data_IF_299817245951
#
_entry.id   IF_299817245951
#
_cell.length_a   1.000
_cell.length_b   1.000
_cell.length_c   1.000
_cell.angle_alpha   90.00
_cell.angle_beta   90.00
_cell.angle_gamma   90.00
#
_symmetry.space_group_name_H-M   'P 1'
#
loop_
_entity.id
_entity.type
_entity.pdbx_description
1 polymer ?
#
# COMPACT_ATOMS: atom_id res chain seq x y z
N UNK A 1 -2.03 31.70 -13.77
CA UNK A 1 -1.63 32.07 -15.21
C UNK A 1 -2.45 33.25 -16.15
N UNK A 2 -2.96 34.29 -16.07
CA UNK A 2 -4.39 34.95 -16.64
C UNK A 2 -3.75 35.88 -17.24
N UNK A 3 -3.84 35.93 -18.55
CA UNK A 3 -3.15 37.21 -19.61
C UNK A 3 -4.01 37.92 -20.38
N UNK A 4 -4.10 39.07 -19.80
CA UNK A 4 -5.70 40.22 -20.36
C UNK A 4 -4.86 40.29 -22.41
N UNK A 5 -6.45 40.98 -23.08
CA UNK A 5 -6.30 42.22 -23.63
C UNK A 5 -7.57 42.23 -24.57
N UNK A 6 -8.32 43.18 -24.27
CA UNK A 6 -8.63 44.39 -24.85
C UNK A 6 -8.65 44.79 -25.97
N UNK A 7 -9.94 44.75 -26.22
CA UNK A 7 -10.47 45.48 -27.46
C UNK A 7 -10.13 47.31 -27.99
N UNK A 8 -10.35 47.25 -29.00
CA UNK A 8 -10.18 48.86 -29.02
C UNK A 8 -11.66 49.27 -30.11
N UNK A 9 -12.32 50.45 -30.37
CA UNK A 9 -13.66 51.38 -30.58
C UNK A 9 -12.92 51.83 -31.85
N UNK A 10 -14.00 51.85 -32.69
CA UNK A 10 -14.18 52.98 -33.71
C UNK A 10 -13.62 54.17 -34.03
N UNK A 11 -13.49 54.33 -35.42
CA UNK A 11 -13.41 55.73 -36.05
C UNK A 11 -12.97 55.49 -37.56
N UNK A 12 -14.26 56.60 -38.14
CA UNK A 12 -14.29 57.16 -39.24
C UNK A 12 -14.09 56.03 -40.72
N UNK A 13 -14.95 56.62 -41.79
CA UNK A 13 -15.44 57.87 -42.38
C UNK A 13 -16.40 57.27 -43.58
N UNK A 14 -17.66 58.38 -43.28
CA UNK A 14 -18.67 58.26 -44.32
C UNK A 14 -18.20 58.97 -45.58
N UNK A 15 -18.45 58.42 -46.81
CA UNK A 15 -18.33 58.73 -48.11
C UNK A 15 -19.09 59.47 -48.75
N UNK A 16 -19.41 60.54 -49.55
CA UNK A 16 -20.39 61.25 -49.61
C UNK A 16 -21.25 60.78 -51.13
N UNK A 17 -22.87 61.39 -50.99
CA UNK A 17 -23.53 61.48 -52.11
C UNK A 17 -23.45 62.29 -53.23
N UNK A 18 -23.36 62.26 -54.49
CA UNK A 18 -23.33 62.75 -55.69
C UNK A 18 -24.52 62.28 -56.51
N UNK A 19 -25.77 62.45 -56.70
CA UNK A 19 -26.14 62.10 -57.47
C UNK A 19 -27.45 63.12 -57.47
N UNK A 20 -27.23 63.89 -58.96
CA UNK A 20 -28.13 64.82 -59.59
C UNK A 20 -27.85 65.04 -61.57
N UNK A 21 -28.85 65.25 -62.17
CA UNK A 21 -28.59 65.01 -63.83
C UNK A 21 -28.95 66.12 -64.65
N UNK A 22 -29.04 65.71 -65.69
CA UNK A 22 -29.35 66.39 -67.07
C UNK A 22 -29.21 65.43 -68.34
N UNK A 23 -30.22 66.01 -69.05
CA UNK A 23 -30.19 65.42 -70.54
C UNK A 23 -29.90 66.24 -71.87
N UNK A 24 -29.22 65.02 -72.72
CA UNK A 24 -29.80 66.07 -73.79
C UNK A 24 -29.35 64.57 -75.36
N UNK A 25 -30.19 64.58 -76.51
CA UNK A 25 -29.64 64.20 -77.61
C UNK A 25 -29.69 62.60 -77.83
N UNK A 26 -30.68 62.38 -78.76
CA UNK A 26 -31.43 62.75 -79.72
C UNK A 26 -30.82 62.42 -81.04
N UNK A 27 -31.66 61.02 -81.79
CA UNK A 27 -31.81 61.24 -83.37
C UNK A 27 -30.60 59.46 -83.45
N UNK A 28 -31.03 58.65 -84.56
CA UNK A 28 -31.88 57.89 -85.20
C UNK A 28 -32.29 56.77 -85.77
N UNK A 29 -33.39 55.94 -85.48
CA UNK A 29 -33.39 55.29 -86.65
C UNK A 29 -33.10 54.75 -87.57
N UNK A 30 -32.15 53.02 -87.84
CA UNK A 30 -32.42 53.08 -88.82
C UNK A 30 -33.14 51.91 -89.09
N UNK A 31 -34.14 51.54 -90.04
CA UNK A 31 -35.30 51.10 -90.25
C UNK A 31 -34.73 49.73 -91.01
N UNK A 32 -36.10 49.11 -90.85
CA UNK A 32 -35.64 47.25 -91.02
C UNK A 32 -34.69 46.33 -91.93
N UNK A 33 -34.88 45.47 -91.33
CA UNK A 33 -34.61 44.70 -91.55
C UNK A 33 -36.07 43.52 -91.31
N UNK A 34 -37.43 43.17 -91.70
CA UNK A 34 -38.25 42.80 -91.35
C UNK A 34 -37.55 41.03 -91.81
N UNK A 35 -36.96 40.52 -90.65
CA UNK A 35 -37.20 39.40 -90.78
C UNK A 35 -38.66 39.06 -90.14
N UNK A 36 -39.14 38.38 -90.88
CA UNK A 36 -40.40 37.45 -91.30
C UNK A 36 -40.72 37.59 -89.34
N UNK A 37 -41.96 37.85 -89.52
CA UNK A 37 -42.30 37.86 -87.76
C UNK A 37 -42.40 36.21 -87.05
N UNK A 38 -42.57 35.53 -88.01
CA UNK A 38 -42.48 33.67 -87.93
C UNK A 38 -41.25 33.57 -87.29
N UNK A 39 -40.50 34.07 -88.18
CA UNK A 39 -38.51 33.99 -87.65
C UNK A 39 -38.47 34.32 -86.27
N UNK A 40 -38.71 35.37 -85.81
CA UNK A 40 -38.60 35.96 -84.97
C UNK A 40 -39.12 34.92 -83.63
N UNK A 41 -40.58 34.38 -83.63
CA UNK A 41 -41.37 33.78 -82.83
C UNK A 41 -40.25 32.28 -82.79
N UNK A 42 -39.93 32.09 -84.07
CA UNK A 42 -39.21 30.59 -84.10
C UNK A 42 -37.74 30.13 -83.42
N UNK A 43 -36.95 31.64 -83.37
CA UNK A 43 -35.94 31.82 -83.05
C UNK A 43 -35.58 32.41 -81.23
N UNK A 44 -36.95 33.09 -80.90
CA UNK A 44 -37.40 33.09 -79.43
C UNK A 44 -37.54 31.24 -78.77
N UNK A 45 -38.75 31.22 -79.43
CA UNK A 45 -38.67 29.33 -79.23
C UNK A 45 -37.62 28.50 -79.33
N UNK A 46 -36.59 29.00 -80.01
CA UNK A 46 -35.00 28.00 -79.86
C UNK A 46 -34.71 28.44 -79.38
N UNK A 47 -34.32 29.75 -78.62
CA UNK A 47 -33.64 30.22 -77.43
C UNK A 47 -33.93 29.71 -76.30
N UNK A 48 -35.52 29.31 -76.33
CA UNK A 48 -36.01 29.12 -75.04
C UNK A 48 -35.65 27.70 -74.78
N UNK A 49 -35.94 26.77 -76.11
CA UNK A 49 -34.99 25.27 -75.89
C UNK A 49 -33.82 25.50 -75.22
N UNK A 50 -32.93 25.99 -75.98
CA UNK A 50 -31.80 26.10 -75.48
C UNK A 50 -31.79 26.49 -74.02
N UNK A 51 -32.28 27.06 -73.45
CA UNK A 51 -32.04 27.55 -71.78
C UNK A 51 -32.87 26.69 -71.36
N UNK A 52 -33.74 25.42 -71.83
CA UNK A 52 -34.60 24.66 -70.95
C UNK A 52 -33.66 23.54 -70.67
N UNK A 53 -32.73 22.91 -72.22
CA UNK A 53 -32.06 22.40 -71.87
C UNK A 53 -30.37 22.42 -70.96
N UNK A 54 -29.83 23.86 -71.03
CA UNK A 54 -29.09 24.55 -69.80
C UNK A 54 -29.45 24.13 -68.67
N UNK A 55 -30.98 24.84 -68.59
CA UNK A 55 -30.92 24.89 -67.27
C UNK A 55 -31.36 23.13 -66.60
N UNK A 56 -32.07 22.65 -67.46
CA UNK A 56 -32.14 21.37 -67.49
C UNK A 56 -30.95 20.36 -66.79
N UNK A 57 -30.01 20.26 -67.68
CA UNK A 57 -28.47 19.65 -67.43
C UNK A 57 -27.86 20.95 -65.96
N UNK A 58 -28.17 21.80 -65.72
CA UNK A 58 -27.53 22.60 -64.43
C UNK A 58 -28.39 21.99 -63.67
N UNK A 59 -29.89 21.94 -63.27
CA UNK A 59 -30.59 20.75 -62.44
C UNK A 59 -30.32 19.55 -62.20
N UNK A 60 -29.64 18.94 -63.31
CA UNK A 60 -29.63 17.41 -62.88
C UNK A 60 -28.35 17.71 -62.54
N UNK A 61 -27.14 18.12 -62.78
CA UNK A 61 -26.19 18.10 -62.07
C UNK A 61 -26.14 18.34 -60.26
N UNK A 62 -27.19 19.42 -60.05
CA UNK A 62 -27.19 19.83 -58.87
C UNK A 62 -27.88 18.68 -58.01
N UNK A 63 -28.93 18.16 -58.70
CA UNK A 63 -30.14 16.79 -57.86
C UNK A 63 -28.79 15.85 -57.72
N UNK A 64 -27.95 15.30 -58.74
CA UNK A 64 -27.22 14.36 -58.42
C UNK A 64 -26.03 14.57 -57.14
N UNK A 65 -25.67 15.83 -57.15
CA UNK A 65 -24.69 16.40 -56.08
C UNK A 65 -25.42 16.08 -54.57
N UNK A 66 -26.76 16.60 -54.90
CA UNK A 66 -27.69 16.56 -53.54
C UNK A 66 -27.72 14.85 -53.19
N UNK A 67 -28.13 14.47 -53.97
CA UNK A 67 -28.45 13.18 -53.55
C UNK A 67 -27.17 12.14 -53.26
N UNK A 68 -26.15 12.41 -54.14
CA UNK A 68 -24.59 12.10 -53.62
C UNK A 68 -24.72 12.11 -52.13
N UNK A 69 -24.82 14.28 -51.65
CA UNK A 69 -24.41 14.55 -50.72
C UNK A 69 -25.68 13.20 -49.50
N UNK A 70 -27.48 13.22 -49.62
CA UNK A 70 -28.01 12.53 -48.68
C UNK A 70 -27.60 11.22 -48.75
N UNK A 71 -27.19 10.19 -49.70
CA UNK A 71 -27.17 9.17 -50.10
C UNK A 71 -26.01 8.83 -48.90
N UNK A 72 -24.77 9.79 -49.05
CA UNK A 72 -23.47 9.45 -47.81
C UNK A 72 -23.88 9.99 -46.89
N UNK A 73 -24.53 11.07 -46.22
CA UNK A 73 -24.95 11.30 -45.23
C UNK A 73 -25.73 10.57 -44.18
N UNK A 74 -26.31 9.89 -44.97
CA UNK A 74 -27.23 8.74 -44.62
C UNK A 74 -26.43 7.23 -43.98
N UNK A 75 -25.61 7.09 -44.98
CA UNK A 75 -24.72 6.03 -45.18
C UNK A 75 -23.93 5.84 -43.63
N UNK A 76 -23.35 7.54 -43.53
CA UNK A 76 -22.49 7.92 -42.59
C UNK A 76 -22.97 7.97 -41.65
N UNK A 77 -24.15 7.98 -40.93
CA UNK A 77 -24.95 8.30 -40.07
C UNK A 77 -25.71 7.20 -39.46
N UNK A 78 -25.68 6.19 -40.56
CA UNK A 78 -26.28 4.58 -40.10
C UNK A 78 -24.68 4.06 -39.47
N UNK A 79 -23.69 3.90 -40.04
CA UNK A 79 -22.44 3.30 -39.53
C UNK A 79 -22.23 3.78 -38.48
N UNK A 80 -22.28 5.16 -37.81
CA UNK A 80 -22.07 5.40 -36.87
C UNK A 80 -22.92 5.02 -35.78
N UNK A 81 -24.25 5.23 -36.17
CA UNK A 81 -25.33 4.78 -35.15
C UNK A 81 -25.36 2.80 -35.05
N UNK A 82 -24.81 2.18 -35.79
CA UNK A 82 -24.43 0.82 -35.76
C UNK A 82 -23.43 0.63 -34.81
N UNK A 83 -21.80 1.27 -35.04
CA UNK A 83 -20.55 1.39 -34.10
C UNK A 83 -21.65 1.96 -32.48
N UNK A 84 -22.12 3.04 -32.55
CA UNK A 84 -22.75 3.24 -31.10
C UNK A 84 -23.45 2.18 -30.70
N UNK A 85 -24.77 1.35 -31.53
CA UNK A 85 -25.68 0.48 -30.59
C UNK A 85 -24.80 -1.05 -30.16
N UNK A 86 -22.97 -1.17 -30.94
CA UNK A 86 -22.19 -2.09 -30.72
C UNK A 86 -21.03 -1.90 -29.46
N UNK A 87 -20.88 -0.57 -29.36
CA UNK A 87 -20.38 0.32 -28.22
C UNK A 87 -20.42 0.07 -27.08
N UNK A 88 -22.24 0.54 -26.48
CA UNK A 88 -23.15 0.97 -25.58
C UNK A 88 -22.70 -0.52 -24.98
N UNK A 89 -23.20 -1.38 -25.07
CA UNK A 89 -23.45 -2.74 -24.53
C UNK A 89 -21.92 -3.28 -24.34
N UNK A 90 -21.14 -3.14 -24.56
CA UNK A 90 -19.63 -3.39 -24.38
C UNK A 90 -19.57 -2.23 -23.20
N UNK A 91 -19.77 -1.33 -23.56
CA UNK A 91 -18.72 -0.30 -22.04
C UNK A 91 -19.70 -0.15 -21.48
N UNK A 92 -21.07 -0.71 -21.09
CA UNK A 92 -22.01 -0.86 -19.92
C UNK A 92 -21.53 -2.12 -19.43
N UNK A 93 -20.95 -3.20 -19.80
CA UNK A 93 -20.63 -4.33 -19.52
C UNK A 93 -19.52 -3.84 -18.64
N UNK A 94 -17.91 -3.86 -19.19
CA UNK A 94 -17.49 -3.01 -18.58
C UNK A 94 -17.37 -2.51 -17.02
N UNK A 95 -17.96 -1.48 -17.75
CA UNK A 95 -18.63 -0.67 -16.19
C UNK A 95 -19.27 -1.46 -15.11
N UNK A 96 -19.72 -2.19 -14.73
CA UNK A 96 -20.34 -3.41 -14.26
C UNK A 96 -19.48 -4.09 -13.65
N UNK A 97 -18.75 -4.81 -14.79
CA UNK A 97 -16.96 -5.54 -13.99
C UNK A 97 -16.77 -4.56 -13.26
N UNK A 98 -16.45 -3.26 -13.43
CA UNK A 98 -14.93 -2.55 -12.96
C UNK A 98 -15.97 -2.00 -11.55
N UNK A 99 -17.57 -1.71 -11.70
CA UNK A 99 -18.13 -1.88 -10.61
C UNK A 99 -17.81 -3.38 -9.52
N UNK A 100 -18.26 -3.91 -9.82
CA UNK A 100 -17.77 -4.93 -8.91
C UNK A 100 -16.52 -5.70 -8.72
N UNK A 101 -15.35 -4.98 -8.97
CA UNK A 101 -14.11 -4.67 -8.57
C UNK A 101 -13.54 -3.74 -8.04
N UNK A 102 -14.17 -2.46 -7.78
CA UNK A 102 -14.55 -1.62 -6.54
C UNK A 102 -15.06 -2.31 -5.44
N UNK A 103 -15.92 -2.69 -5.63
CA UNK A 103 -16.71 -3.39 -4.14
C UNK A 103 -15.88 -3.98 -3.41
N UNK A 104 -15.25 -5.07 -4.33
CA UNK A 104 -14.48 -6.40 -3.66
C UNK A 104 -13.37 -5.49 -2.94
N UNK A 105 -13.01 -4.85 -3.60
CA UNK A 105 -11.27 -3.56 -3.66
C UNK A 105 -11.70 -3.06 -2.14
N UNK A 106 -13.10 -2.31 -2.37
CA UNK A 106 -13.04 -1.54 -0.86
C UNK A 106 -13.45 -2.58 0.45
N UNK A 107 -13.61 -3.82 0.12
CA UNK A 107 -14.13 -4.85 1.20
C UNK A 107 -12.41 -5.12 1.98
N UNK A 108 -11.66 -5.59 0.54
CA UNK A 108 -10.44 -5.94 0.57
C UNK A 108 -9.42 -5.13 1.75
N UNK A 109 -9.95 -3.97 1.04
CA UNK A 109 -9.19 -2.71 2.13
C UNK A 109 -9.43 -2.52 3.20
N UNK A 110 -10.63 -2.53 3.70
CA UNK A 110 -11.37 -2.56 4.47
C UNK A 110 -10.55 -3.64 6.15
N UNK A 111 -10.77 -5.19 5.52
CA UNK A 111 -9.83 -6.20 5.68
C UNK A 111 -8.87 -6.28 6.09
N UNK A 112 -7.95 -5.49 5.32
CA UNK A 112 -6.40 -5.07 5.21
C UNK A 112 -5.98 -3.85 6.15
N UNK A 113 -6.68 -3.05 6.39
CA UNK A 113 -6.32 -2.27 7.69
C UNK A 113 -6.71 -2.53 9.30
N UNK A 114 -7.96 -3.38 9.16
CA UNK A 114 -8.39 -4.47 10.26
C UNK A 114 -7.03 -5.63 10.57
N UNK A 115 -6.73 -5.88 9.49
CA UNK A 115 -5.58 -6.96 9.80
C UNK A 115 -4.34 -6.11 10.20
N UNK A 116 -3.68 -5.05 9.36
CA UNK A 116 -2.71 -4.27 9.86
C UNK A 116 -2.99 -3.97 11.51
N UNK A 117 -3.99 -3.24 11.91
CA UNK A 117 -4.42 -2.86 13.25
C UNK A 117 -4.02 -4.51 14.05
N UNK A 118 -4.36 -5.47 14.05
CA UNK A 118 -4.50 -6.36 14.28
C UNK A 118 -3.12 -6.92 14.78
N UNK A 119 -2.32 -6.83 13.63
CA UNK A 119 -1.27 -7.24 13.30
C UNK A 119 -0.37 -6.33 14.11
N UNK A 120 -0.24 -5.17 14.52
CA UNK A 120 0.39 -4.29 15.04
C UNK A 120 0.53 -4.40 16.60
N UNK A 121 -1.01 -4.60 16.93
CA UNK A 121 -1.23 -4.99 18.58
C UNK A 121 -0.38 -6.20 19.04
N UNK A 122 -0.37 -7.33 17.81
CA UNK A 122 0.26 -8.25 18.25
C UNK A 122 1.57 -8.25 18.38
N UNK A 123 2.41 -7.28 17.58
CA UNK A 123 3.52 -7.20 17.61
C UNK A 123 4.13 -6.20 18.70
N UNK A 124 3.00 -5.42 19.01
CA UNK A 124 3.10 -4.45 20.42
C UNK A 124 3.62 -5.76 21.35
N UNK A 125 2.65 -6.57 21.92
CA UNK A 125 2.40 -7.67 22.87
C UNK A 125 3.50 -8.50 22.91
N UNK A 126 3.62 -8.74 21.67
CA UNK A 126 4.88 -10.42 21.14
C UNK A 126 5.97 -8.86 22.07
N UNK A 127 6.44 -7.94 21.51
CA UNK A 127 7.75 -7.13 21.68
C UNK A 127 7.89 -6.66 23.28
N UNK A 128 6.91 -6.55 24.41
CA UNK A 128 6.38 -6.51 25.19
C UNK A 128 6.65 -7.58 26.61
N UNK A 129 6.23 -8.56 25.93
CA UNK A 129 6.48 -10.26 26.39
C UNK A 129 7.97 -10.35 26.35
N UNK A 130 8.48 -10.31 24.97
CA UNK A 130 10.24 -10.82 25.23
C UNK A 130 10.74 -9.66 25.75
N UNK A 131 10.55 -8.38 26.08
CA UNK A 131 11.02 -7.82 26.81
C UNK A 131 11.14 -8.32 28.50
N UNK A 132 9.62 -8.72 28.88
CA UNK A 132 9.42 -8.68 30.39
C UNK A 132 10.46 -10.58 30.15
N UNK A 133 10.34 -11.00 29.04
CA UNK A 133 11.16 -12.35 29.53
C UNK A 133 12.52 -12.12 29.78
N UNK A 134 13.39 -11.19 28.81
CA UNK A 134 14.43 -10.56 28.88
C UNK A 134 15.06 -10.14 30.43
N UNK A 135 14.27 -9.84 30.75
CA UNK A 135 14.39 -8.86 31.99
C UNK A 135 14.65 -10.07 33.19
N UNK A 136 13.56 -10.47 33.06
CA UNK A 136 13.49 -12.17 33.84
C UNK A 136 14.25 -13.06 33.78
N UNK A 137 15.01 -13.28 32.69
CA UNK A 137 15.97 -14.70 32.04
C UNK A 137 17.62 -13.62 32.70
N UNK A 138 17.82 -12.28 32.79
CA UNK A 138 19.08 -11.60 33.06
C UNK A 138 18.89 -11.74 34.28
N UNK A 139 17.95 -11.40 35.12
CA UNK A 139 18.00 -11.44 36.84
C UNK A 139 18.48 -12.95 36.98
N UNK A 140 17.48 -13.82 37.02
CA UNK A 140 17.83 -15.38 37.12
C UNK A 140 19.23 -15.55 37.02
N UNK A 141 19.74 -15.61 35.72
CA UNK A 141 20.99 -15.96 35.12
C UNK A 141 22.51 -14.50 35.93
N UNK A 142 21.81 -13.87 36.68
CA UNK A 142 22.70 -13.36 37.43
C UNK A 142 22.43 -14.23 38.99
N UNK A 143 21.53 -14.36 39.58
CA UNK A 143 21.60 -15.48 40.45
C UNK A 143 21.78 -16.50 40.26
N UNK A 144 22.13 -17.13 38.99
CA UNK A 144 22.71 -18.45 38.88
C UNK A 144 23.60 -18.18 39.02
N UNK A 145 24.46 -17.57 38.35
CA UNK A 145 26.19 -17.06 38.61
C UNK A 145 26.64 -16.67 39.66
N UNK A 146 25.95 -16.07 40.35
CA UNK A 146 26.09 -15.92 42.05
C UNK A 146 26.56 -16.74 42.97
N UNK A 147 25.41 -17.51 42.46
CA UNK A 147 25.01 -18.90 43.24
C UNK A 147 26.11 -19.75 43.00
N UNK A 148 25.87 -20.46 41.71
CA UNK A 148 27.62 -21.12 41.16
C UNK A 148 28.82 -20.47 41.61
N UNK A 149 29.20 -19.03 41.64
CA UNK A 149 30.39 -18.58 42.07
C UNK A 149 30.29 -18.93 43.78
N UNK A 150 29.43 -18.77 44.47
CA UNK A 150 29.02 -19.20 45.59
C UNK A 150 29.71 -20.67 46.02
N UNK A 151 29.42 -21.58 45.04
CA UNK A 151 29.27 -23.49 45.90
C UNK A 151 31.27 -23.20 44.64
N UNK A 152 31.46 -22.78 43.97
CA UNK A 152 32.80 -23.10 44.02
C UNK A 152 33.46 -22.60 44.74
N UNK A 153 33.46 -21.27 45.67
CA UNK A 153 34.23 -20.55 47.08
C UNK A 153 34.01 -21.93 47.76
N UNK A 154 32.93 -22.47 48.08
CA UNK A 154 32.61 -23.51 49.34
C UNK A 154 33.33 -24.91 49.01
N UNK A 155 33.24 -24.98 47.88
CA UNK A 155 34.27 -26.51 47.46
C UNK A 155 35.28 -26.32 47.24
N UNK A 156 36.52 -24.96 46.70
CA UNK A 156 37.71 -24.83 47.15
C UNK A 156 38.23 -24.59 48.75
N UNK A 157 37.12 -23.69 49.74
CA UNK A 157 37.69 -23.34 51.10
C UNK A 157 37.58 -24.76 51.34
N UNK A 158 36.93 -26.19 51.39
CA UNK A 158 36.57 -27.32 52.02
C UNK A 158 37.34 -28.52 51.86
N UNK A 159 37.83 -27.82 50.37
CA UNK A 159 39.55 -28.73 49.93
C UNK A 159 40.69 -28.56 50.45
N UNK A 160 40.53 -26.75 50.74
CA UNK A 160 41.68 -26.13 51.10
C UNK A 160 41.94 -26.63 53.17
N UNK A 161 40.85 -27.62 53.56
CA UNK A 161 40.95 -27.35 55.10
C UNK A 161 40.05 -26.19 55.51
N UNK A 162 39.68 -25.04 54.64
CA UNK A 162 39.83 -23.97 55.75
C UNK A 162 38.07 -23.95 55.59
N UNK A 163 37.18 -24.82 56.30
CA UNK A 163 35.68 -24.70 56.77
C UNK A 163 35.30 -23.81 57.36
N UNK A 164 36.50 -23.68 58.67
CA UNK A 164 35.81 -22.72 59.81
C UNK A 164 35.60 -21.11 59.71
N UNK A 165 36.28 -21.21 58.33
CA UNK A 165 36.84 -19.38 57.99
C UNK A 165 35.40 -19.33 57.25
N UNK A 166 35.38 -20.22 56.38
CA UNK A 166 34.32 -20.20 54.79
C UNK A 166 33.14 -19.74 55.56
N UNK A 167 32.51 -20.76 56.70
CA UNK A 167 31.49 -20.81 57.18
C UNK A 167 30.64 -18.75 57.95
N UNK A 168 31.96 -18.30 58.26
CA UNK A 168 31.89 -16.50 58.43
C UNK A 168 31.54 -15.74 56.92
N UNK A 169 31.56 -16.13 55.91
CA UNK A 169 31.37 -15.48 54.48
C UNK A 169 29.91 -15.39 54.06
N UNK A 170 30.20 -14.36 53.91
CA UNK A 170 29.10 -14.39 52.29
C UNK A 170 27.86 -15.20 51.91
N UNK A 171 29.55 -16.12 50.97
CA UNK A 171 29.05 -17.32 50.04
C UNK A 171 28.03 -18.51 50.84
N UNK A 172 28.43 -18.48 52.63
CA UNK A 172 28.07 -19.59 53.19
C UNK A 172 26.74 -19.15 53.46
N UNK A 173 26.26 -17.48 53.43
CA UNK A 173 25.31 -17.40 53.81
C UNK A 173 23.95 -17.56 52.81
N UNK A 174 24.73 -17.12 51.80
CA UNK A 174 23.90 -17.66 50.19
C UNK A 174 23.92 -19.32 50.09
N UNK A 175 24.40 -19.94 50.23
CA UNK A 175 24.09 -21.35 49.95
C UNK A 175 23.44 -22.19 50.98
N UNK A 176 23.65 -21.02 52.28
CA UNK A 176 22.32 -21.05 53.14
C UNK A 176 20.80 -20.99 53.08
N UNK A 177 20.91 -19.91 52.40
CA UNK A 177 19.66 -19.46 51.74
C UNK A 177 19.14 -20.24 50.54
N UNK A 178 20.08 -20.72 49.77
CA UNK A 178 19.61 -21.66 48.70
C UNK A 178 19.60 -23.23 48.76
N UNK A 179 20.23 -23.24 50.10
CA UNK A 179 19.44 -24.92 50.76
C UNK A 179 18.00 -24.72 51.12
N UNK A 180 17.89 -23.59 51.88
CA UNK A 180 16.16 -23.20 52.06
C UNK A 180 15.41 -23.22 51.06
N UNK A 181 15.79 -22.72 49.99
CA UNK A 181 14.89 -21.97 48.84
C UNK A 181 13.93 -23.67 47.79
N UNK A 182 15.55 -23.73 48.09
CA UNK A 182 15.45 -24.49 46.73
C UNK A 182 14.45 -26.20 47.17
N UNK A 183 13.19 -26.12 46.82
CA UNK A 183 12.76 -27.61 47.09
C UNK A 183 13.36 -28.96 46.44
N UNK A 184 13.65 -28.74 45.05
CA UNK A 184 14.83 -30.05 44.44
C UNK A 184 15.51 -30.79 45.41
N UNK A 185 16.25 -30.06 45.98
CA UNK A 185 17.30 -31.09 46.60
C UNK A 185 16.56 -31.78 47.16
N UNK A 186 17.42 -33.01 47.59
CA UNK A 186 17.02 -34.58 48.45
C UNK A 186 17.03 -34.19 49.93
N UNK A 187 15.96 -34.56 50.58
CA UNK A 187 15.67 -34.26 51.79
C UNK A 187 17.28 -34.43 52.88
N UNK A 188 17.56 -35.63 52.35
CA UNK A 188 19.19 -35.98 53.48
C UNK A 188 20.19 -34.76 52.91
N UNK A 189 20.54 -34.52 51.64
CA UNK A 189 21.62 -33.88 51.26
C UNK A 189 21.43 -32.32 51.88
N UNK A 190 19.77 -31.76 52.00
CA UNK A 190 19.14 -30.45 52.76
C UNK A 190 20.10 -30.50 53.84
N UNK A 191 19.77 -31.92 54.61
CA UNK A 191 19.87 -31.76 56.25
C UNK A 191 21.74 -32.02 56.72
N UNK A 192 22.35 -32.33 55.71
CA UNK A 192 23.60 -32.12 55.48
C UNK A 192 24.23 -31.14 55.44
N UNK A 193 23.55 -30.19 54.30
CA UNK A 193 24.33 -28.61 54.14
C UNK A 193 23.63 -28.09 55.49
N UNK A 194 22.71 -28.20 55.58
CA UNK A 194 22.36 -27.05 57.02
C UNK A 194 22.57 -27.49 58.29
N UNK A 195 22.92 -28.60 58.66
CA UNK A 195 24.01 -29.36 59.79
C UNK A 195 24.92 -28.60 59.68
N UNK A 196 26.16 -28.84 58.48
CA UNK A 196 27.41 -28.29 58.12
C UNK A 196 27.06 -26.74 58.39
N UNK A 197 26.61 -25.66 57.91
CA UNK A 197 26.24 -24.73 57.35
C UNK A 197 26.28 -24.16 59.39
N UNK A 198 25.13 -24.39 60.37
CA UNK A 198 24.78 -24.54 61.66
C UNK A 198 26.07 -24.57 62.66
N UNK A 199 27.07 -25.64 61.92
CA UNK A 199 28.71 -25.20 62.98
C UNK A 199 28.46 -26.10 64.39
N UNK A 200 27.21 -27.57 63.74
CA UNK A 200 26.95 -28.37 64.05
C UNK A 200 26.43 -28.33 65.77
N UNK A 201 25.61 -27.54 66.08
CA UNK A 201 25.02 -27.30 67.16
C UNK A 201 23.93 -28.67 67.57
N UNK A 202 23.76 -29.15 66.62
CA UNK A 202 22.28 -30.13 66.66
C UNK A 202 23.18 -31.57 67.21
N UNK A 203 22.81 -32.30 68.20
CA UNK A 203 23.04 -33.19 68.87
C UNK A 203 22.98 -34.59 67.43
N UNK A 204 23.98 -34.87 67.46
CA UNK A 204 23.75 -36.70 66.51
C UNK A 204 24.33 -36.94 65.51
N UNK A 205 24.54 -35.81 64.50
CA UNK A 205 25.57 -36.38 63.11
C UNK A 205 26.18 -35.09 62.61
N UNK A 206 27.89 -35.45 62.48
CA UNK A 206 28.34 -33.99 61.92
C UNK A 206 29.22 -34.82 60.52
N UNK A 207 28.38 -34.28 59.50
CA UNK A 207 29.13 -34.39 58.22
C UNK A 207 30.32 -34.74 58.07
N UNK A 208 30.94 -35.81 57.18
CA UNK A 208 32.18 -35.76 56.80
C UNK A 208 32.48 -34.68 55.92
N UNK A 209 33.40 -33.64 56.05
CA UNK A 209 33.48 -32.33 55.08
C UNK A 209 33.52 -32.82 53.47
N UNK A 210 34.40 -34.12 53.39
CA UNK A 210 34.21 -35.10 51.88
C UNK A 210 32.96 -35.11 51.53
N UNK A 211 31.52 -35.75 52.21
CA UNK A 211 30.29 -35.93 51.64
C UNK A 211 29.86 -34.07 51.02
N UNK A 212 29.85 -33.22 51.94
CA UNK A 212 29.80 -32.05 51.75
C UNK A 212 29.62 -31.28 50.75
N UNK A 213 31.48 -31.69 50.48
CA UNK A 213 31.74 -31.30 49.22
C UNK A 213 31.19 -32.00 47.65
N UNK A 214 31.47 -33.70 47.62
CA UNK A 214 30.26 -33.75 47.14
C UNK A 214 29.19 -33.40 46.55
N UNK A 215 27.81 -33.15 47.86
CA UNK A 215 26.65 -32.48 47.44
C UNK A 215 27.12 -31.10 46.77
N UNK A 216 27.74 -30.36 46.82
CA UNK A 216 28.31 -28.85 46.76
C UNK A 216 28.41 -29.02 45.17
N UNK A 217 29.58 -29.70 44.88
CA UNK A 217 30.16 -30.31 43.32
C UNK A 217 28.99 -30.73 42.57
N UNK A 218 27.86 -31.98 43.08
CA UNK A 218 26.69 -31.90 42.13
C UNK A 218 25.80 -30.62 41.90
N UNK A 219 25.42 -30.20 43.38
CA UNK A 219 24.77 -28.33 42.99
C UNK A 219 25.03 -28.57 41.92
N UNK A 220 26.21 -27.74 42.12
CA UNK A 220 27.16 -26.97 41.13
C UNK A 220 26.76 -26.77 40.04
N UNK A 221 27.50 -28.41 39.38
CA UNK A 221 27.60 -28.58 38.13
C UNK A 221 25.54 -29.00 37.53
N UNK A 222 24.63 -29.38 38.71
CA UNK A 222 23.29 -29.10 37.90
C UNK A 222 22.99 -28.03 37.89
N UNK A 223 23.27 -26.67 38.26
CA UNK A 223 23.00 -25.39 38.23
C UNK A 223 23.75 -25.40 37.37
N UNK A 224 25.19 -25.37 37.15
CA UNK A 224 25.73 -24.76 35.98
C UNK A 224 24.94 -25.60 34.42
N UNK A 225 24.20 -26.59 34.54
CA UNK A 225 23.90 -27.13 33.09
C UNK A 225 22.39 -26.57 33.10
N UNK A 226 21.61 -26.29 34.08
CA UNK A 226 20.57 -25.58 33.49
C UNK A 226 20.88 -24.24 33.03
N UNK A 227 21.74 -23.09 34.02
CA UNK A 227 22.53 -22.00 33.52
C UNK A 227 22.12 -22.20 31.43
N UNK A 228 23.32 -23.07 31.19
CA UNK A 228 23.49 -23.31 30.27
C UNK A 228 22.65 -23.41 29.37
N UNK A 229 21.25 -25.01 29.66
CA UNK A 229 19.76 -25.02 29.15
C UNK A 229 19.37 -23.83 29.14
N UNK A 230 18.88 -22.87 29.75
CA UNK A 230 18.51 -21.78 29.72
C UNK A 230 18.64 -20.83 29.06
N UNK A 231 20.55 -20.49 28.68
CA UNK A 231 20.83 -19.56 28.20
C UNK A 231 20.91 -19.85 26.85
N UNK A 232 20.80 -21.63 26.31
CA UNK A 232 20.84 -21.86 24.86
C UNK A 232 19.16 -21.46 24.34
N UNK A 233 18.09 -21.54 25.22
CA UNK A 233 16.50 -21.92 25.26
C UNK A 233 16.21 -19.83 24.79
N UNK A 234 17.33 -19.27 25.57
CA UNK A 234 16.58 -18.04 25.34
C UNK A 234 17.74 -17.29 24.20
N UNK A 235 18.77 -18.42 23.66
CA UNK A 235 19.55 -17.44 22.36
C UNK A 235 18.34 -18.18 20.99
N UNK A 236 17.67 -19.51 21.34
CA UNK A 236 16.96 -20.14 20.57
C UNK A 236 15.94 -19.07 20.23
N UNK A 237 15.09 -18.45 21.14
CA UNK A 237 13.94 -17.38 21.66
C UNK A 237 14.27 -16.03 20.72
N UNK A 238 15.71 -15.74 20.78
CA UNK A 238 15.79 -14.46 20.13
C UNK A 238 15.94 -14.78 18.18
N UNK A 239 16.39 -16.01 17.97
CA UNK A 239 16.76 -15.90 16.76
C UNK A 239 15.21 -16.25 16.12
N UNK A 240 14.14 -16.84 16.68
CA UNK A 240 12.98 -17.25 16.16
C UNK A 240 12.09 -15.92 16.33
#
# INVERSE_FOLDING_TARGET
MARSMRSPLLAFAFAAVVLMPAQAGMQREDAQVLGNPIRKVVNLLQAMQKKVQEEGAKEKELYEKFMCFCTKGSGDLGLSISAAETKVPSVTADIDAAEGKLAQTEIDLKQAQEDRSAAKAAMAEATALREKEAKSFAAEKAEYDANIAAIKQAVEALEKGMAGSFLQTRAAQLIRQLALDKQEMLDVDRQALLSFLSNGQTSGYVPRSGEVTGILKEMGDTMAKSLADATAAEEAAIKS
#
